data_IF_204678545067
#
_entry.id   IF_204678545067
#
_cell.length_a   1.000
_cell.length_b   1.000
_cell.length_c   1.000
_cell.angle_alpha   90.00
_cell.angle_beta   90.00
_cell.angle_gamma   90.00
#
_symmetry.space_group_name_H-M   'P 1'
#
loop_
_entity.id
_entity.type
_entity.pdbx_description
1 polymer ?
#
# COMPACT_ATOMS: atom_id res chain seq x y z
N UNK A 1 11.46 -13.49 -17.66
CA UNK A 1 11.14 -12.23 -17.40
C UNK A 1 11.52 -11.65 -16.24
N UNK A 2 12.10 -10.97 -15.56
CA UNK A 2 12.76 -10.47 -14.86
C UNK A 2 11.53 -9.36 -14.40
N UNK A 3 10.74 -9.48 -12.77
CA UNK A 3 9.89 -8.56 -12.37
C UNK A 3 10.35 -7.67 -11.76
N UNK A 4 9.51 -6.90 -12.49
CA UNK A 4 10.38 -5.45 -12.54
C UNK A 4 10.58 -4.58 -11.40
N UNK A 5 11.20 -4.01 -10.62
CA UNK A 5 11.03 -3.79 -8.82
C UNK A 5 10.73 -2.27 -8.45
N UNK A 6 9.98 -1.95 -9.51
CA UNK A 6 9.25 -0.51 -10.10
C UNK A 6 7.59 -0.47 -9.94
N UNK A 7 6.93 -1.10 -10.32
CA UNK A 7 5.19 -0.89 -10.25
C UNK A 7 4.05 -0.66 -8.82
N UNK A 8 4.71 -0.72 -7.90
CA UNK A 8 4.04 -0.25 -6.65
C UNK A 8 4.39 1.03 -6.30
N UNK A 9 5.35 2.00 -7.55
CA UNK A 9 5.58 3.60 -6.71
C UNK A 9 4.64 4.08 -7.78
N UNK A 10 3.85 3.36 -8.68
CA UNK A 10 3.20 4.44 -10.24
C UNK A 10 1.76 4.53 -9.19
N UNK A 11 0.90 3.85 -8.23
CA UNK A 11 0.02 3.72 -7.69
C UNK A 11 -0.24 5.22 -7.08
N UNK A 12 0.36 5.80 -6.75
CA UNK A 12 0.10 6.96 -6.50
C UNK A 12 -0.78 7.78 -7.67
N UNK A 13 0.27 7.77 -8.41
CA UNK A 13 -0.63 8.84 -9.72
C UNK A 13 -1.54 8.11 -10.40
N UNK A 14 -1.97 6.45 -10.19
CA UNK A 14 -2.49 5.87 -11.01
C UNK A 14 -3.89 5.45 -10.35
N UNK A 15 -3.91 5.48 -9.08
CA UNK A 15 -5.22 5.02 -8.08
C UNK A 15 -5.68 6.70 -7.15
N UNK A 16 -4.42 6.96 -6.52
CA UNK A 16 -4.60 8.37 -5.20
C UNK A 16 -5.32 9.21 -6.09
N UNK A 17 -4.55 9.84 -6.80
CA UNK A 17 -4.84 10.93 -7.04
C UNK A 17 -6.48 11.04 -8.56
N UNK A 18 -6.44 10.00 -9.26
CA UNK A 18 -7.53 10.30 -9.80
C UNK A 18 -8.69 10.12 -8.72
N UNK A 19 -8.75 9.42 -7.64
CA UNK A 19 -9.89 9.36 -6.77
C UNK A 19 -10.09 10.22 -5.91
N UNK A 20 -8.69 11.25 -5.93
CA UNK A 20 -9.02 12.51 -5.76
C UNK A 20 -9.39 13.23 -5.94
N UNK A 21 -9.37 13.56 -7.34
CA UNK A 21 -9.92 14.36 -8.25
C UNK A 21 -11.31 14.20 -8.84
N UNK A 22 -12.03 12.64 -8.43
CA UNK A 22 -13.58 13.10 -8.58
C UNK A 22 -14.06 13.42 -7.27
N UNK A 23 -13.63 14.03 -6.56
CA UNK A 23 -14.31 14.81 -5.17
C UNK A 23 -15.85 14.86 -4.52
N UNK A 24 -15.58 12.95 -4.59
CA UNK A 24 -16.88 12.69 -4.24
C UNK A 24 -17.27 12.58 -2.81
N UNK A 25 -17.95 13.78 -2.48
CA UNK A 25 -18.49 13.92 -1.01
C UNK A 25 -19.01 12.73 -0.19
N UNK A 26 -17.89 13.41 0.88
CA UNK A 26 -17.89 12.46 2.07
C UNK A 26 -18.32 13.15 3.30
N UNK A 27 -19.68 13.87 3.96
CA UNK A 27 -19.97 14.64 4.66
C UNK A 27 -20.07 13.97 6.33
N UNK A 28 -20.32 12.55 6.07
CA UNK A 28 -20.16 11.35 7.48
C UNK A 28 -19.29 11.50 7.90
N UNK A 29 -17.74 11.63 7.46
CA UNK A 29 -16.33 11.42 7.68
C UNK A 29 -15.81 12.16 8.49
N UNK A 30 -15.24 11.82 9.39
CA UNK A 30 -14.55 12.44 10.58
C UNK A 30 -13.09 12.77 9.89
N UNK A 31 -12.54 11.93 8.78
CA UNK A 31 -11.37 12.06 7.84
C UNK A 31 -10.97 13.21 7.01
N UNK A 32 -12.45 13.61 6.19
CA UNK A 32 -12.15 14.73 5.73
C UNK A 32 -13.48 14.80 4.72
N UNK A 33 -13.76 15.75 4.10
CA UNK A 33 -14.82 16.04 2.88
C UNK A 33 -14.66 15.46 1.65
N UNK A 34 -14.18 14.82 1.46
CA UNK A 34 -14.32 14.04 0.23
C UNK A 34 -13.32 12.67 0.53
N UNK A 35 -14.28 11.28 -0.47
CA UNK A 35 -13.48 10.16 -0.16
C UNK A 35 -12.12 10.42 -0.73
N UNK A 36 -11.22 9.64 0.49
CA UNK A 36 -9.26 9.40 -0.40
C UNK A 36 -9.44 7.63 -0.06
N UNK A 37 -8.90 6.93 -0.25
CA UNK A 37 -8.00 5.68 -0.51
C UNK A 37 -6.66 5.45 -0.05
N UNK A 38 -6.08 4.63 1.34
CA UNK A 38 -4.68 4.53 1.02
C UNK A 38 -4.33 3.26 0.80
N UNK A 39 -3.16 3.25 0.11
CA UNK A 39 -2.43 1.87 -0.37
C UNK A 39 -1.50 1.30 0.49
N UNK A 40 -1.56 0.35 0.76
CA UNK A 40 -0.26 -0.11 1.19
C UNK A 40 -0.03 -1.60 -0.21
N UNK A 41 1.51 -1.66 -0.21
CA UNK A 41 1.94 -2.39 -1.12
C UNK A 41 3.26 -2.81 -0.76
N UNK A 42 3.29 -4.45 -1.09
CA UNK A 42 4.42 -4.99 -1.00
C UNK A 42 5.03 -5.70 -2.07
N UNK A 43 6.41 -5.98 -1.96
CA UNK A 43 7.24 -6.76 -3.34
C UNK A 43 8.15 -7.64 -2.46
N UNK A 44 8.30 -8.27 -3.35
CA UNK A 44 9.05 -9.71 -2.86
C UNK A 44 10.25 -10.08 -3.85
N UNK A 45 11.03 -10.88 -4.03
CA UNK A 45 11.88 -11.66 -4.57
C UNK A 45 11.70 -13.12 -4.40
N UNK A 46 10.82 -14.12 -5.28
CA UNK A 46 10.17 -15.12 -4.53
C UNK A 46 11.37 -16.05 -4.22
N UNK A 47 11.05 -16.56 -2.69
CA UNK A 47 12.08 -17.62 -2.38
C UNK A 47 11.24 -19.05 -1.73
N UNK A 48 12.14 -20.06 -1.50
CA UNK A 48 11.10 -21.56 -1.28
C UNK A 48 11.37 -21.15 0.62
N UNK A 49 12.12 -19.97 0.76
CA UNK A 49 11.21 -19.45 2.51
C UNK A 49 10.30 -18.75 2.54
N UNK A 50 9.74 -18.29 1.80
CA UNK A 50 8.36 -17.23 1.56
C UNK A 50 7.39 -17.67 1.06
N UNK A 51 6.36 -17.62 2.21
CA UNK A 51 5.11 -17.96 2.30
C UNK A 51 4.42 -16.90 1.80
N UNK A 52 3.53 -17.32 0.92
CA UNK A 52 2.59 -15.86 -0.03
C UNK A 52 1.32 -14.93 1.59
N UNK A 53 1.26 -15.54 2.61
CA UNK A 53 0.80 -15.14 3.55
C UNK A 53 2.04 -13.63 4.69
N UNK A 54 2.83 -14.46 3.56
CA UNK A 54 4.21 -13.36 4.81
C UNK A 54 4.55 -12.11 3.41
N UNK A 55 3.62 -11.89 2.29
CA UNK A 55 3.55 -10.97 1.36
C UNK A 55 2.40 -10.14 1.67
N UNK A 56 1.16 -11.40 2.05
CA UNK A 56 -0.43 -10.57 2.30
C UNK A 56 -0.04 -9.36 3.59
N UNK A 57 0.85 -10.32 4.55
CA UNK A 57 1.25 -9.14 6.18
C UNK A 57 1.66 -8.33 5.51
N UNK A 58 2.95 -8.23 4.92
CA UNK A 58 3.88 -7.25 4.46
C UNK A 58 2.76 -6.14 3.65
N UNK A 59 1.78 -6.07 2.87
CA UNK A 59 0.59 -5.60 2.14
C UNK A 59 -0.05 -4.65 3.81
N UNK A 60 -0.54 -5.05 4.59
CA UNK A 60 -1.49 -5.14 5.64
C UNK A 60 -0.73 -4.08 6.45
N UNK A 61 0.85 -4.39 7.38
CA UNK A 61 1.45 -3.93 7.25
C UNK A 61 1.33 -2.43 6.70
N UNK A 62 1.85 -2.17 5.66
CA UNK A 62 2.09 -1.03 4.89
C UNK A 62 1.01 -0.25 4.68
N UNK A 63 -0.57 -0.89 4.80
CA UNK A 63 -1.86 -0.29 4.57
C UNK A 63 -1.84 0.46 5.82
N UNK A 64 -1.71 -0.59 7.38
CA UNK A 64 -1.78 0.44 8.05
C UNK A 64 -1.05 1.24 8.42
N UNK A 65 0.14 1.46 8.14
CA UNK A 65 1.29 2.80 7.85
C UNK A 65 0.60 3.84 7.28
N UNK A 66 0.26 3.54 6.36
CA UNK A 66 -0.86 3.92 5.13
C UNK A 66 -1.69 5.02 6.34
N UNK A 67 -2.49 4.11 6.86
CA UNK A 67 -3.52 5.10 7.64
C UNK A 67 -3.41 5.50 8.70
N UNK A 68 -2.52 5.08 9.57
CA UNK A 68 -1.81 5.55 10.54
C UNK A 68 -0.68 7.38 10.54
N UNK A 69 -0.48 7.38 9.38
CA UNK A 69 0.75 8.55 8.47
C UNK A 69 -0.16 9.46 8.51
N UNK A 70 -1.96 9.56 8.45
CA UNK A 70 -1.99 10.87 8.00
C UNK A 70 -3.38 10.27 6.92
N UNK A 71 -3.36 9.22 6.45
CA UNK A 71 -4.35 8.62 5.26
C UNK A 71 -4.31 9.09 4.25
N UNK A 72 -4.75 8.98 2.74
CA UNK A 72 -4.58 9.00 1.51
C UNK A 72 -3.47 9.12 0.90
N UNK A 73 -2.08 8.15 1.10
CA UNK A 73 -0.97 8.07 0.80
C UNK A 73 -0.90 6.25 0.66
N UNK A 74 0.70 6.52 -0.14
CA UNK A 74 1.27 4.95 -0.78
C UNK A 74 2.19 4.90 0.81
N UNK A 75 2.28 3.96 1.00
CA UNK A 75 3.52 3.27 1.57
C UNK A 75 3.96 2.11 0.62
N UNK A 76 5.24 1.59 0.89
CA UNK A 76 5.80 0.54 -0.10
C UNK A 76 6.90 -0.72 0.95
N UNK A 77 6.59 -1.50 1.02
CA UNK A 77 7.19 -2.31 1.82
C UNK A 77 8.09 -2.97 0.50
N UNK A 78 9.15 -2.77 0.42
CA UNK A 78 10.27 -3.03 -0.63
C UNK A 78 11.05 -4.25 0.08
N UNK A 79 11.12 -5.39 -0.74
CA UNK A 79 12.00 -6.67 -0.15
C UNK A 79 11.82 -7.18 1.51
N UNK A 80 10.18 -7.83 1.38
CA UNK A 80 9.95 -8.50 2.68
C UNK A 80 10.85 -9.67 3.26
N UNK A 81 12.03 -9.33 3.93
CA UNK A 81 12.61 -10.22 4.98
C UNK A 81 11.97 -10.76 5.97
N UNK A 82 12.21 -11.98 6.00
CA UNK A 82 11.33 -12.90 6.77
C UNK A 82 11.34 -12.54 8.24
N UNK A 83 9.92 -12.12 8.61
CA UNK A 83 9.75 -11.33 9.75
C UNK A 83 9.63 -12.05 11.10
N UNK A 84 10.29 -13.23 11.04
CA UNK A 84 10.21 -13.87 12.47
C UNK A 84 11.77 -14.52 12.78
N UNK A 85 12.96 -13.85 12.44
CA UNK A 85 14.24 -14.37 13.14
C UNK A 85 14.73 -12.79 13.88
N UNK A 86 14.32 -12.62 14.90
CA UNK A 86 15.11 -11.32 16.01
C UNK A 86 14.71 -12.02 17.45
#
# INVERSE_FOLDING_TARGET
>A
MPHRPGGSRDCRRTIIEPVQELAIPHDVSPAGRYVSVSIGSASVTASDDLAADDLVLAAERALSQAKIGGCKRLVVEDDVAQPWLA
#
